data_IF_814055542330
#
_entry.id   IF_814055542330
#
_cell.length_a   1.000
_cell.length_b   1.000
_cell.length_c   1.000
_cell.angle_alpha   90.00
_cell.angle_beta   90.00
_cell.angle_gamma   90.00
#
_symmetry.space_group_name_H-M   'P 1'
#
loop_
_entity.id
_entity.type
_entity.pdbx_description
1 polymer ?
#
# COMPACT_ATOMS: atom_id res chain seq x y z
N UNK A 1 -36.29 -28.47 -12.00
CA UNK A 1 -35.34 -27.18 -12.79
C UNK A 1 -35.13 -26.72 -12.03
N UNK A 2 -33.70 -26.39 -12.28
CA UNK A 2 -32.77 -25.23 -11.15
C UNK A 2 -33.01 -23.70 -11.97
N UNK A 3 -32.73 -22.55 -10.39
CA UNK A 3 -32.93 -21.17 -11.28
C UNK A 3 -31.23 -20.93 -11.13
N UNK A 4 -30.30 -20.70 -11.68
CA UNK A 4 -28.96 -19.84 -11.26
C UNK A 4 -29.43 -18.74 -10.88
N UNK A 5 -29.14 -18.71 -9.74
CA UNK A 5 -29.28 -17.33 -8.79
C UNK A 5 -27.91 -16.58 -8.48
N UNK A 6 -27.16 -15.66 -8.85
CA UNK A 6 -25.64 -15.68 -8.81
C UNK A 6 -24.29 -16.48 -9.26
N UNK A 7 -25.10 -17.05 -10.06
CA UNK A 7 -24.08 -18.37 -10.57
C UNK A 7 -24.03 -19.99 -9.17
N UNK A 8 -25.43 -19.48 -8.33
CA UNK A 8 -25.59 -20.67 -7.42
C UNK A 8 -26.76 -21.27 -8.08
N UNK A 9 -26.58 -22.13 -7.44
CA UNK A 9 -27.65 -23.60 -7.71
C UNK A 9 -28.55 -23.66 -6.78
N UNK A 10 -30.12 -23.45 -7.02
CA UNK A 10 -31.30 -23.40 -6.08
C UNK A 10 -31.99 -24.26 -6.71
N UNK A 11 -31.62 -25.64 -5.85
CA UNK A 11 -32.54 -27.10 -5.51
C UNK A 11 -34.24 -26.92 -5.83
N UNK A 12 -34.81 -25.46 -4.75
CA UNK A 12 -36.32 -25.47 -5.46
C UNK A 12 -36.98 -25.10 -6.54
N UNK A 13 -36.29 -24.19 -7.57
CA UNK A 13 -35.98 -23.44 -8.86
C UNK A 13 -35.94 -25.14 -9.84
N UNK A 14 -35.27 -25.89 -9.42
CA UNK A 14 -35.13 -27.07 -10.44
C UNK A 14 -36.54 -27.77 -10.30
N UNK A 15 -37.09 -27.99 -9.11
CA UNK A 15 -38.48 -28.72 -9.16
C UNK A 15 -39.34 -28.12 -9.42
N UNK A 16 -39.27 -26.60 -9.32
CA UNK A 16 -40.70 -25.87 -9.98
C UNK A 16 -40.88 -25.79 -11.21
N UNK A 17 -39.21 -26.21 -11.96
CA UNK A 17 -39.49 -25.90 -13.82
C UNK A 17 -39.25 -27.45 -14.26
N UNK A 18 -39.06 -28.45 -13.40
CA UNK A 18 -38.95 -29.91 -13.69
C UNK A 18 -40.44 -30.58 -13.99
N UNK A 19 -41.38 -29.94 -13.32
CA UNK A 19 -42.63 -29.90 -13.81
C UNK A 19 -43.10 -29.21 -14.85
N UNK A 20 -42.69 -28.17 -15.51
CA UNK A 20 -42.97 -28.14 -16.72
C UNK A 20 -42.25 -28.64 -17.40
N UNK A 21 -41.69 -30.01 -17.99
CA UNK A 21 -40.91 -30.70 -18.51
C UNK A 21 -41.60 -31.34 -19.66
N UNK A 22 -41.98 -31.60 -20.86
CA UNK A 22 -42.44 -32.91 -21.33
C UNK A 22 -42.13 -33.58 -22.15
N UNK A 23 -40.82 -34.22 -21.49
CA UNK A 23 -40.66 -35.52 -21.26
C UNK A 23 -39.53 -36.05 -20.63
N UNK A 24 -38.86 -37.02 -20.23
CA UNK A 24 -38.03 -37.41 -19.68
C UNK A 24 -36.14 -37.31 -20.14
N UNK A 25 -36.29 -37.21 -21.32
CA UNK A 25 -34.92 -36.70 -21.97
C UNK A 25 -34.88 -35.23 -21.74
N UNK A 26 -35.74 -34.25 -21.82
CA UNK A 26 -35.51 -32.81 -21.85
C UNK A 26 -35.06 -32.63 -20.05
N UNK A 27 -35.82 -33.40 -18.99
CA UNK A 27 -35.38 -33.52 -17.75
C UNK A 27 -34.23 -34.14 -17.09
N UNK A 28 -33.53 -34.79 -18.19
CA UNK A 28 -32.43 -35.51 -17.81
C UNK A 28 -31.28 -34.32 -18.38
N UNK A 29 -31.48 -33.71 -19.73
CA UNK A 29 -30.43 -32.98 -20.10
C UNK A 29 -30.51 -31.47 -19.23
N UNK A 30 -31.07 -31.19 -18.67
CA UNK A 30 -31.09 -29.60 -17.70
C UNK A 30 -30.90 -30.00 -16.46
N UNK A 31 -30.52 -31.22 -15.95
CA UNK A 31 -30.46 -32.35 -14.28
C UNK A 31 -28.48 -31.92 -14.66
N UNK A 32 -28.10 -32.55 -16.16
CA UNK A 32 -26.83 -32.65 -16.39
C UNK A 32 -26.91 -31.42 -16.80
N UNK A 33 -27.33 -30.30 -17.30
CA UNK A 33 -27.19 -28.62 -17.18
C UNK A 33 -26.60 -28.24 -16.03
N UNK A 34 -27.55 -28.55 -15.31
CA UNK A 34 -26.92 -27.71 -13.65
C UNK A 34 -26.52 -27.96 -13.12
N UNK A 35 -25.82 -29.56 -13.04
CA UNK A 35 -24.57 -30.07 -12.29
C UNK A 35 -23.45 -29.70 -12.82
N UNK A 36 -23.09 -29.87 -14.32
CA UNK A 36 -21.96 -29.12 -15.20
C UNK A 36 -21.97 -27.56 -14.71
N UNK A 37 -22.54 -27.08 -14.84
CA UNK A 37 -22.47 -25.46 -14.95
C UNK A 37 -22.45 -24.89 -13.09
N UNK A 38 -22.76 -26.23 -12.07
CA UNK A 38 -22.57 -25.59 -11.01
C UNK A 38 -21.40 -24.90 -10.39
N UNK A 39 -20.42 -26.22 -10.55
CA UNK A 39 -19.03 -25.73 -10.18
C UNK A 39 -18.29 -24.54 -10.75
N UNK A 40 -18.41 -23.96 -11.86
CA UNK A 40 -18.17 -23.01 -12.79
C UNK A 40 -19.24 -21.54 -12.10
N UNK A 41 -20.23 -21.94 -11.85
CA UNK A 41 -21.34 -20.99 -11.54
C UNK A 41 -21.07 -20.31 -9.74
N UNK A 42 -20.70 -21.47 -9.14
CA UNK A 42 -20.32 -21.07 -7.88
C UNK A 42 -18.73 -20.13 -7.49
N UNK A 43 -17.56 -21.32 -8.63
CA UNK A 43 -16.95 -19.82 -8.45
C UNK A 43 -16.75 -18.96 -9.09
N UNK A 44 -17.51 -18.79 -10.37
CA UNK A 44 -17.91 -16.75 -11.10
C UNK A 44 -18.77 -16.25 -9.49
N UNK A 45 -19.50 -16.74 -8.93
CA UNK A 45 -20.52 -16.07 -8.03
C UNK A 45 -18.98 -15.03 -6.79
N UNK A 46 -18.45 -16.66 -6.30
CA UNK A 46 -17.48 -16.43 -5.49
C UNK A 46 -16.11 -14.90 -5.89
N UNK A 47 -16.19 -15.21 -7.04
CA UNK A 47 -14.94 -14.14 -8.23
C UNK A 47 -15.65 -12.78 -7.87
N UNK A 48 -16.79 -12.81 -7.99
CA UNK A 48 -17.52 -11.53 -8.14
C UNK A 48 -17.31 -10.49 -6.64
N UNK A 49 -17.32 -11.03 -5.80
CA UNK A 49 -16.72 -10.66 -4.22
C UNK A 49 -15.58 -10.10 -4.28
N UNK A 50 -14.10 -10.99 -5.09
CA UNK A 50 -13.43 -10.43 -4.75
C UNK A 50 -12.83 -9.45 -5.70
N UNK A 51 -13.26 -9.03 -6.77
CA UNK A 51 -12.68 -8.02 -7.70
C UNK A 51 -12.75 -6.57 -7.16
N UNK A 52 -12.25 -5.61 -7.24
CA UNK A 52 -12.90 -3.78 -6.56
C UNK A 52 -14.78 -3.98 -7.54
N UNK A 53 -15.38 -3.08 -7.16
CA UNK A 53 -16.53 -2.70 -6.94
C UNK A 53 -16.43 -1.66 -8.71
N UNK A 54 -17.04 -2.08 -9.42
CA UNK A 54 -17.05 -1.34 -11.31
C UNK A 54 -16.16 -1.33 -11.95
N UNK A 55 -15.11 -2.98 -11.41
CA UNK A 55 -14.26 -3.49 -12.59
C UNK A 55 -15.20 -4.16 -13.87
N UNK A 56 -14.59 -3.79 -14.88
CA UNK A 56 -15.84 -4.16 -16.30
C UNK A 56 -15.99 -5.70 -16.41
N UNK A 57 -15.01 -6.95 -15.66
CA UNK A 57 -15.73 -8.09 -16.01
C UNK A 57 -16.96 -8.38 -14.80
N UNK A 58 -17.08 -7.64 -13.56
CA UNK A 58 -18.30 -8.09 -13.02
C UNK A 58 -19.48 -7.10 -13.57
N UNK A 59 -19.10 -6.23 -14.80
CA UNK A 59 -20.61 -6.15 -15.53
C UNK A 59 -20.52 -7.03 -16.58
N UNK A 60 -19.57 -7.69 -17.53
CA UNK A 60 -19.84 -8.65 -18.47
C UNK A 60 -19.65 -9.93 -17.47
N UNK A 61 -20.24 -10.58 -16.53
CA UNK A 61 -20.40 -10.97 -15.29
C UNK A 61 -21.94 -11.12 -15.33
N UNK A 62 -22.79 -10.09 -14.72
CA UNK A 62 -23.76 -9.63 -14.64
C UNK A 62 -24.51 -10.08 -16.16
N UNK A 63 -24.26 -9.46 -17.24
CA UNK A 63 -24.34 -9.57 -18.40
C UNK A 63 -25.04 -11.01 -18.89
N UNK A 64 -23.87 -11.68 -18.64
CA UNK A 64 -23.82 -12.94 -18.95
C UNK A 64 -24.69 -14.23 -17.60
N UNK A 65 -24.56 -13.68 -16.87
CA UNK A 65 -25.66 -14.31 -16.22
C UNK A 65 -26.91 -14.01 -16.03
N UNK A 66 -27.62 -12.72 -16.62
CA UNK A 66 -28.70 -12.81 -17.16
C UNK A 66 -29.42 -13.13 -17.96
N UNK A 67 -28.39 -13.63 -19.18
CA UNK A 67 -28.68 -13.88 -20.61
C UNK A 67 -28.45 -15.19 -20.42
N UNK A 68 -27.92 -16.37 -19.53
CA UNK A 68 -28.29 -17.56 -19.16
C UNK A 68 -29.37 -17.85 -18.16
N UNK A 69 -29.84 -17.10 -17.38
CA UNK A 69 -31.04 -16.95 -16.64
C UNK A 69 -32.29 -16.67 -17.49
N UNK A 70 -32.45 -15.85 -18.33
CA UNK A 70 -33.09 -15.60 -19.37
C UNK A 70 -33.36 -16.87 -20.43
N UNK A 71 -32.37 -17.64 -20.98
CA UNK A 71 -32.26 -18.72 -21.75
C UNK A 71 -32.92 -20.08 -21.14
N UNK A 72 -32.45 -20.58 -19.78
CA UNK A 72 -32.66 -21.17 -18.75
C UNK A 72 -34.53 -21.42 -18.41
N UNK A 73 -34.86 -20.14 -18.17
CA UNK A 73 -36.51 -19.70 -18.10
C UNK A 73 -37.31 -19.81 -19.23
N UNK A 74 -36.77 -19.96 -20.39
CA UNK A 74 -37.23 -20.39 -21.89
C UNK A 74 -37.07 -22.10 -22.11
N UNK A 75 -38.59 -22.83 -22.37
CA UNK A 75 -38.47 -24.03 -22.33
C UNK A 75 -37.73 -24.43 -24.08
N UNK A 76 -38.50 -23.65 -24.68
CA UNK A 76 -37.98 -23.65 -26.34
C UNK A 76 -36.54 -23.19 -26.54
N UNK A 77 -35.68 -22.35 -25.64
CA UNK A 77 -34.29 -22.37 -26.21
C UNK A 77 -33.26 -23.23 -25.46
N UNK A 78 -33.74 -23.41 -24.01
CA UNK A 78 -33.00 -24.32 -23.35
C UNK A 78 -32.89 -26.17 -24.21
N UNK A 79 -33.79 -26.30 -24.33
CA UNK A 79 -34.30 -27.89 -25.28
C UNK A 79 -33.11 -27.96 -26.28
N UNK A 80 -32.85 -26.47 -26.76
CA UNK A 80 -31.73 -26.61 -28.21
C UNK A 80 -30.32 -27.52 -28.35
N UNK A 81 -30.02 -28.53 -28.91
CA UNK A 81 -28.92 -29.17 -28.32
C UNK A 81 -27.33 -28.45 -27.70
N UNK A 82 -27.18 -27.04 -29.02
CA UNK A 82 -26.40 -26.37 -28.69
C UNK A 82 -26.54 -25.60 -27.17
N UNK A 83 -27.59 -25.61 -26.56
CA UNK A 83 -27.58 -24.17 -25.17
C UNK A 83 -26.68 -24.83 -24.52
N UNK A 84 -26.08 -25.87 -24.05
CA UNK A 84 -25.41 -26.68 -23.19
C UNK A 84 -24.18 -26.07 -23.02
N UNK A 85 -23.54 -26.51 -25.22
CA UNK A 85 -22.10 -26.36 -24.84
C UNK A 85 -21.81 -24.82 -25.19
N UNK A 86 -23.02 -23.84 -25.55
CA UNK A 86 -22.98 -22.66 -25.69
C UNK A 86 -22.54 -21.86 -24.23
N UNK A 87 -23.46 -21.98 -23.46
CA UNK A 87 -23.18 -21.53 -22.05
C UNK A 87 -21.99 -22.12 -21.21
N UNK A 88 -21.44 -24.12 -21.32
CA UNK A 88 -20.28 -24.08 -20.93
C UNK A 88 -19.32 -22.93 -21.40
N UNK A 89 -19.15 -22.34 -22.93
CA UNK A 89 -18.25 -21.91 -23.51
C UNK A 89 -17.81 -20.73 -22.66
N UNK A 90 -19.82 -19.94 -22.29
CA UNK A 90 -19.68 -18.47 -22.37
C UNK A 90 -19.01 -18.54 -20.03
N UNK A 91 -19.68 -19.09 -19.94
CA UNK A 91 -18.92 -19.23 -18.79
C UNK A 91 -17.18 -19.34 -18.50
N UNK A 92 -16.72 -20.81 -18.83
CA UNK A 92 -15.42 -20.67 -19.53
C UNK A 92 -14.45 -19.48 -19.40
N UNK A 93 -14.79 -19.20 -20.77
CA UNK A 93 -14.48 -17.69 -21.01
C UNK A 93 -14.44 -16.81 -19.91
N UNK A 94 -15.39 -16.40 -19.32
CA UNK A 94 -15.77 -15.59 -18.29
C UNK A 94 -14.68 -15.94 -17.15
N UNK A 95 -14.56 -17.12 -16.59
CA UNK A 95 -13.69 -17.87 -15.83
C UNK A 95 -12.23 -17.41 -16.18
N UNK A 96 -11.75 -18.02 -17.54
CA UNK A 96 -10.84 -16.89 -17.96
C UNK A 96 -10.05 -15.53 -17.81
N UNK A 97 -11.03 -15.09 -18.64
CA UNK A 97 -11.03 -13.60 -18.16
C UNK A 97 -10.69 -12.90 -16.75
N UNK A 98 -11.41 -13.38 -16.03
CA UNK A 98 -11.26 -13.27 -14.45
C UNK A 98 -9.79 -13.71 -13.75
N UNK A 99 -9.37 -14.54 -14.23
CA UNK A 99 -7.82 -15.11 -14.11
C UNK A 99 -7.22 -13.89 -14.66
N UNK A 100 -6.73 -13.84 -15.97
CA UNK A 100 -6.28 -13.28 -16.48
C UNK A 100 -6.13 -11.77 -15.53
N UNK A 101 -7.22 -10.86 -15.55
CA UNK A 101 -7.32 -9.70 -14.42
C UNK A 101 -6.98 -10.30 -13.06
N UNK A 102 -7.62 -10.74 -12.45
CA UNK A 102 -6.88 -11.55 -10.98
C UNK A 102 -4.94 -11.50 -10.84
N UNK A 103 -4.58 -12.07 -12.16
CA UNK A 103 -2.97 -12.45 -11.71
C UNK A 103 -2.22 -11.13 -12.55
N UNK A 104 -2.92 -10.13 -12.81
CA UNK A 104 -2.40 -9.00 -13.48
C UNK A 104 -2.64 -8.06 -12.16
N UNK A 105 -3.87 -8.09 -11.31
CA UNK A 105 -3.77 -6.87 -10.25
C UNK A 105 -2.76 -7.79 -8.80
N UNK A 106 -2.93 -8.88 -9.16
CA UNK A 106 -1.88 -9.51 -7.92
C UNK A 106 -0.47 -9.74 -8.05
N UNK A 107 -0.06 -9.42 -9.49
CA UNK A 107 1.24 -8.93 -9.91
C UNK A 107 1.64 -7.56 -9.45
N UNK A 108 0.79 -6.61 -9.82
CA UNK A 108 0.73 -5.36 -9.39
C UNK A 108 0.79 -5.48 -7.79
N UNK A 109 -0.01 -5.76 -6.76
CA UNK A 109 -0.02 -5.72 -5.18
C UNK A 109 1.02 -6.55 -4.52
N UNK A 110 1.63 -6.97 -5.19
CA UNK A 110 2.55 -8.51 -3.99
C UNK A 110 4.14 -7.72 -5.37
N UNK A 111 5.09 -7.99 -4.45
CA UNK A 111 6.32 -8.61 -4.90
C UNK A 111 6.85 -9.75 -5.16
N UNK A 112 7.31 -10.21 -6.77
CA UNK A 112 8.06 -11.18 -7.18
C UNK A 112 9.60 -11.50 -6.41
N UNK A 113 9.95 -12.56 -6.86
CA UNK A 113 11.54 -13.22 -6.22
C UNK A 113 11.91 -11.90 -6.16
N UNK A 114 12.76 -11.35 -7.52
CA UNK A 114 13.62 -10.64 -7.60
C UNK A 114 13.31 -9.65 -6.28
N UNK A 115 12.51 -8.52 -6.72
CA UNK A 115 11.85 -7.79 -6.04
C UNK A 115 11.82 -7.79 -4.64
N UNK A 116 11.13 -9.04 -3.93
CA UNK A 116 11.15 -9.55 -2.71
C UNK A 116 12.89 -9.62 -1.88
N UNK A 117 13.94 -9.83 -2.74
CA UNK A 117 15.47 -9.74 -2.22
C UNK A 117 15.64 -8.84 -2.47
N UNK A 118 15.43 -7.77 -3.19
CA UNK A 118 15.90 -5.90 -3.21
C UNK A 118 15.06 -5.67 -1.71
N UNK A 119 13.73 -6.03 -1.61
CA UNK A 119 13.52 -5.34 -0.64
C UNK A 119 14.20 -5.94 0.79
N UNK A 120 14.71 -7.09 1.23
CA UNK A 120 15.39 -7.73 2.28
C UNK A 120 16.76 -6.83 2.10
N UNK A 121 17.46 -6.47 0.78
CA UNK A 121 18.57 -5.81 0.72
C UNK A 121 18.73 -4.51 1.77
N UNK A 122 17.42 -4.08 0.64
CA UNK A 122 17.37 -2.64 1.27
C UNK A 122 16.31 -1.97 3.24
N UNK A 123 16.34 -3.44 3.59
CA UNK A 123 15.93 -3.83 5.01
C UNK A 123 17.16 -3.97 5.97
N UNK A 124 18.31 -4.25 5.01
CA UNK A 124 19.44 -4.73 5.56
C UNK A 124 20.73 -3.57 5.44
N UNK A 125 20.19 -2.58 4.89
CA UNK A 125 21.04 -1.52 4.33
C UNK A 125 21.98 -0.30 5.16
N UNK A 126 22.88 -0.41 4.87
CA UNK A 126 24.31 1.00 5.61
C UNK A 126 23.37 1.98 6.14
N UNK A 127 22.79 2.13 4.99
CA UNK A 127 22.20 3.56 5.07
C UNK A 127 20.82 3.78 6.04
N UNK A 128 20.09 2.80 6.22
CA UNK A 128 18.68 2.37 6.86
C UNK A 128 19.57 2.58 8.43
N UNK A 129 20.91 1.50 8.55
CA UNK A 129 21.29 1.39 9.97
C UNK A 129 21.89 2.36 10.50
N UNK A 130 22.47 3.03 9.54
CA UNK A 130 22.99 5.02 9.95
C UNK A 130 21.99 5.74 10.66
N UNK A 131 20.65 5.66 9.53
CA UNK A 131 19.59 6.54 10.37
C UNK A 131 19.07 5.83 11.41
N UNK A 132 19.16 4.66 11.72
CA UNK A 132 18.70 4.15 13.05
C UNK A 132 19.17 4.55 14.36
N UNK A 133 20.82 4.56 13.81
CA UNK A 133 21.92 4.88 14.59
C UNK A 133 21.73 6.99 15.37
N UNK A 134 21.39 7.60 14.47
CA UNK A 134 21.11 8.89 14.05
C UNK A 134 20.24 9.08 14.58
N UNK A 135 18.68 8.63 14.74
CA UNK A 135 17.81 8.84 15.25
C UNK A 135 17.68 8.99 17.10
N UNK A 136 18.69 8.51 17.70
CA UNK A 136 19.11 8.32 18.78
C UNK A 136 19.31 10.24 19.36
N UNK A 137 19.72 10.63 18.57
CA UNK A 137 19.60 12.02 18.97
C UNK A 137 18.42 12.72 18.61
N UNK A 138 18.50 13.59 19.76
CA UNK A 138 16.69 13.91 19.95
C UNK A 138 16.04 14.80 18.91
N UNK A 139 17.54 15.62 18.27
CA UNK A 139 16.61 16.85 16.99
C UNK A 139 16.21 15.93 15.75
N UNK A 140 16.42 14.55 15.50
CA UNK A 140 16.37 14.12 14.46
C UNK A 140 14.76 13.58 13.84
N UNK A 141 14.41 13.74 12.79
CA UNK A 141 12.77 13.53 12.18
C UNK A 141 12.46 12.48 12.63
N UNK A 142 12.42 11.67 13.78
CA UNK A 142 12.45 9.95 13.51
C UNK A 142 10.65 9.14 13.20
N UNK A 143 9.81 10.42 12.84
CA UNK A 143 8.95 9.96 12.16
C UNK A 143 9.03 9.32 10.67
N UNK A 144 9.42 10.55 9.95
CA UNK A 144 10.00 9.76 8.59
C UNK A 144 10.33 9.07 8.34
N UNK A 145 11.50 8.53 9.49
CA UNK A 145 12.32 7.25 9.13
C UNK A 145 11.29 6.03 9.77
N UNK A 146 10.45 6.39 10.69
CA UNK A 146 9.35 5.84 11.07
C UNK A 146 8.36 5.16 9.88
N UNK A 147 7.72 6.36 9.01
CA UNK A 147 6.96 6.07 7.91
C UNK A 147 7.59 5.43 7.04
N UNK A 148 8.89 5.81 6.25
CA UNK A 148 9.59 4.69 5.74
C UNK A 148 9.50 3.34 5.81
N UNK A 149 10.11 2.97 7.26
CA UNK A 149 10.27 1.67 7.88
C UNK A 149 8.72 1.05 7.98
N UNK A 150 7.80 1.55 7.63
CA UNK A 150 6.02 0.98 8.13
C UNK A 150 5.89 0.49 6.50
N UNK A 151 6.18 1.30 5.24
CA UNK A 151 5.97 1.44 4.15
C UNK A 151 6.97 0.30 3.53
N UNK A 152 7.97 0.22 3.66
CA UNK A 152 9.25 -0.69 3.31
C UNK A 152 8.50 -2.31 4.05
N UNK A 153 8.31 -2.51 5.34
CA UNK A 153 7.60 -3.26 5.79
C UNK A 153 6.36 -3.95 5.09
N UNK A 154 5.32 -2.90 4.80
CA UNK A 154 3.97 -2.77 4.61
C UNK A 154 4.07 -3.62 3.23
N UNK A 155 4.91 -3.16 2.17
CA UNK A 155 5.07 -4.44 1.19
C UNK A 155 5.17 -6.10 1.17
N UNK A 156 4.16 -6.41 0.91
CA UNK A 156 3.46 -7.91 0.45
C UNK A 156 4.33 -8.53 -0.54
N UNK A 157 4.96 -9.73 -0.15
CA UNK A 157 5.46 -10.63 -1.37
C UNK A 157 4.86 -11.64 -1.61
N UNK A 158 4.49 -12.03 -3.13
CA UNK A 158 3.88 -13.46 -3.15
C UNK A 158 4.38 -14.05 -5.02
N UNK A 159 5.06 -15.14 -4.55
CA UNK A 159 5.32 -15.32 -6.27
C UNK A 159 5.19 -17.01 -6.52
N UNK A 160 3.93 -17.71 -5.56
CA UNK A 160 3.82 -19.08 -5.21
C UNK A 160 2.55 -19.36 -6.02
N UNK A 161 1.91 -18.41 -6.16
CA UNK A 161 0.66 -18.69 -7.16
C UNK A 161 0.70 -19.10 -8.57
N UNK A 162 0.26 -20.13 -8.72
CA UNK A 162 0.14 -20.92 -9.97
C UNK A 162 -1.37 -20.41 -10.68
N UNK A 163 -1.54 -20.79 -11.97
CA UNK A 163 -2.87 -20.71 -12.62
C UNK A 163 -3.73 -22.11 -12.16
N UNK A 164 -3.51 -22.98 -11.95
CA UNK A 164 -3.91 -24.18 -11.41
C UNK A 164 -4.58 -23.87 -10.15
N UNK A 165 -3.78 -23.39 -9.13
CA UNK A 165 -4.62 -23.16 -8.07
C UNK A 165 -5.32 -21.75 -8.13
N UNK A 166 -5.53 -21.20 -9.00
CA UNK A 166 -6.31 -19.78 -9.25
C UNK A 166 -7.37 -20.59 -9.80
N UNK A 167 -7.45 -21.53 -10.73
CA UNK A 167 -8.50 -22.32 -11.50
C UNK A 167 -9.09 -23.02 -10.25
N UNK A 168 -8.74 -23.21 -9.05
CA UNK A 168 -9.33 -24.33 -8.14
C UNK A 168 -9.95 -23.08 -7.13
N UNK A 169 -9.79 -21.98 -6.77
CA UNK A 169 -10.14 -21.20 -6.32
C UNK A 169 -9.60 -19.55 -6.72
N UNK A 170 -10.95 -18.91 -6.63
CA UNK A 170 -10.79 -17.51 -6.84
C UNK A 170 -10.03 -16.36 -6.27
N UNK A 171 -9.29 -16.91 -5.46
CA UNK A 171 -7.98 -16.21 -3.80
C UNK A 171 -6.95 -16.87 -4.30
N UNK A 172 -6.01 -15.87 -4.46
CA UNK A 172 -4.08 -16.89 -3.99
C UNK A 172 -4.66 -17.43 -2.58
N UNK A 173 -4.06 -18.81 -2.56
CA UNK A 173 -4.04 -19.57 -1.45
C UNK A 173 -2.75 -19.36 -0.28
N UNK A 174 -2.06 -18.79 -0.91
CA UNK A 174 -0.96 -18.01 -0.17
C UNK A 174 -0.64 -16.94 0.34
N UNK A 175 -0.93 -16.18 0.11
CA UNK A 175 -1.65 -14.06 0.52
C UNK A 175 -2.88 -14.00 0.62
N UNK A 176 -3.68 -14.95 -0.01
CA UNK A 176 -5.46 -14.64 0.49
C UNK A 176 -5.62 -12.72 -0.13
N UNK A 177 -4.65 -12.46 -1.04
CA UNK A 177 -5.42 -11.11 -2.09
C UNK A 177 -6.21 -10.95 -2.65
N UNK A 178 -7.71 -9.80 -2.03
CA UNK A 178 -8.22 -9.49 -2.60
C UNK A 178 -8.72 -8.32 -3.40
N UNK A 179 -8.45 -8.09 -4.58
CA UNK A 179 -8.36 -6.97 -5.04
C UNK A 179 -9.30 -5.41 -4.30
N UNK A 180 -10.42 -6.22 -4.60
CA UNK A 180 -11.66 -5.09 -3.76
C UNK A 180 -11.49 -4.51 -2.37
N UNK A 181 -10.98 -5.28 -1.78
CA UNK A 181 -10.15 -5.09 -0.19
C UNK A 181 -9.30 -4.15 -0.18
N UNK A 182 -8.03 -4.49 -1.19
CA UNK A 182 -6.96 -4.10 -1.02
C UNK A 182 -6.35 -3.11 -2.62
N UNK A 183 -7.29 -2.43 -2.96
CA UNK A 183 -6.73 -2.30 -4.14
C UNK A 183 -5.27 -1.22 -4.17
N UNK A 184 -4.46 -1.82 -5.25
CA UNK A 184 -3.16 -1.26 -5.10
C UNK A 184 -3.54 0.33 -6.18
N UNK A 185 -3.28 1.23 -5.15
CA UNK A 185 -2.79 2.53 -6.21
C UNK A 185 -1.69 2.66 -6.82
N UNK A 186 -0.42 2.11 -6.52
CA UNK A 186 0.58 2.10 -7.10
C UNK A 186 1.38 0.78 -6.96
N UNK A 187 1.81 -0.13 -8.28
CA UNK A 187 2.63 -1.18 -8.58
C UNK A 187 3.84 -1.80 -6.92
N UNK A 188 3.71 -2.97 -6.61
CA UNK A 188 4.71 -2.98 -5.59
C UNK A 188 5.86 -2.53 -5.75
N UNK A 189 6.36 -3.53 -6.88
CA UNK A 189 7.79 -2.55 -7.39
C UNK A 189 8.64 -1.16 -7.53
N UNK A 190 7.09 -0.45 -8.42
CA UNK A 190 7.36 0.55 -8.03
C UNK A 190 7.65 1.87 -6.83
N UNK A 191 6.72 1.26 -6.03
CA UNK A 191 6.97 1.58 -4.31
C UNK A 191 7.92 1.29 -3.89
N UNK A 192 8.61 -0.03 -4.29
CA UNK A 192 10.09 -0.07 -3.86
C UNK A 192 11.12 0.67 -4.07
N UNK A 193 10.96 1.03 -5.42
CA UNK A 193 11.94 1.65 -6.71
C UNK A 193 12.06 3.12 -6.09
N UNK A 194 10.78 3.74 -5.67
CA UNK A 194 10.41 5.15 -4.93
C UNK A 194 11.02 5.54 -3.46
N UNK A 195 11.13 3.74 -2.59
CA UNK A 195 11.60 4.20 -1.58
C UNK A 195 12.97 3.89 -1.74
N UNK A 196 13.45 3.01 -2.49
CA UNK A 196 15.30 3.08 -2.75
C UNK A 196 15.66 4.45 -2.97
N UNK A 197 15.04 5.73 -3.48
CA UNK A 197 15.60 6.54 -3.65
C UNK A 197 15.05 7.98 -2.69
N UNK A 198 14.28 7.42 -1.75
CA UNK A 198 13.67 8.26 -0.84
C UNK A 198 14.71 7.69 0.23
N UNK A 199 15.10 6.83 0.69
CA UNK A 199 16.73 6.43 2.05
C UNK A 199 17.75 7.96 1.60
N UNK A 200 18.06 7.48 -0.07
CA UNK A 200 19.31 8.27 -0.28
C UNK A 200 19.19 9.98 0.28
N UNK A 201 17.28 10.16 0.19
CA UNK A 201 16.98 11.27 0.03
C UNK A 201 17.14 11.89 2.10
N UNK A 202 16.55 10.54 2.40
CA UNK A 202 16.44 11.15 4.21
C UNK A 202 17.94 11.11 4.56
N UNK A 203 18.68 10.29 4.27
CA UNK A 203 20.73 10.40 4.74
C UNK A 203 21.09 11.77 4.30
N UNK A 204 20.67 12.59 2.81
CA UNK A 204 20.96 13.85 2.60
C UNK A 204 20.14 14.50 3.33
N UNK A 205 18.61 14.47 3.64
CA UNK A 205 18.06 15.66 4.56
C UNK A 205 18.63 15.76 6.08
N UNK A 206 19.46 14.64 6.63
CA UNK A 206 19.42 14.41 7.33
C UNK A 206 20.92 14.69 8.32
N UNK A 207 21.65 14.53 7.30
CA UNK A 207 23.13 15.13 6.68
C UNK A 207 22.99 16.46 7.24
N UNK A 208 22.25 16.90 6.33
CA UNK A 208 22.63 18.72 5.99
C UNK A 208 21.78 18.87 7.27
N UNK A 209 20.88 18.40 8.07
CA UNK A 209 19.96 18.88 9.43
C UNK A 209 20.95 18.85 10.34
N UNK A 210 21.97 17.39 10.77
CA UNK A 210 23.52 17.79 11.24
C UNK A 210 24.42 19.57 11.08
N UNK A 211 24.55 19.40 10.14
CA UNK A 211 25.23 20.08 9.88
C UNK A 211 25.05 22.34 9.84
N UNK A 212 24.15 22.05 9.67
CA UNK A 212 23.30 23.04 10.13
C UNK A 212 22.94 23.52 11.39
N UNK A 213 22.91 22.50 12.12
CA UNK A 213 22.93 22.61 13.82
C UNK A 213 23.94 22.37 14.30
N UNK A 214 25.06 22.15 13.62
CA UNK A 214 26.39 21.86 14.29
C UNK A 214 27.22 23.32 14.11
N UNK A 215 26.80 23.67 12.79
CA UNK A 215 27.34 25.49 12.14
C UNK A 215 27.04 26.44 12.64
N UNK A 216 25.62 26.43 13.04
CA UNK A 216 24.71 27.43 14.54
C UNK A 216 25.93 28.42 15.35
N UNK A 217 25.65 29.07 15.64
CA UNK A 217 26.46 29.90 16.35
C UNK A 217 26.04 29.42 17.69
N UNK A 218 25.04 29.16 18.59
CA UNK A 218 24.65 28.85 19.47
C UNK A 218 25.37 27.52 19.99
N UNK A 219 25.67 26.31 19.35
CA UNK A 219 26.00 25.30 19.45
C UNK A 219 27.70 25.09 18.75
N UNK A 220 28.32 26.02 18.53
CA UNK A 220 29.69 26.54 18.41
C UNK A 220 30.27 26.47 20.17
N UNK A 221 29.67 27.24 20.60
CA UNK A 221 30.61 27.13 21.98
C UNK A 221 30.23 25.86 22.48
N UNK A 222 29.02 25.29 22.35
CA UNK A 222 29.26 23.49 22.92
C UNK A 222 30.70 23.10 22.09
N UNK A 223 30.87 22.69 20.91
CA UNK A 223 32.11 21.98 20.27
C UNK A 223 33.18 22.47 20.96
N UNK A 224 33.70 23.82 21.49
CA UNK A 224 34.94 23.90 21.94
C UNK A 224 35.07 23.49 23.73
N UNK A 225 33.95 22.36 24.00
CA UNK A 225 33.42 21.99 25.20
C UNK A 225 34.21 20.84 25.24
N UNK A 226 33.89 19.87 23.72
CA UNK A 226 34.82 18.57 23.30
C UNK A 226 35.92 18.38 24.05
N UNK A 227 35.94 16.93 24.26
CA UNK A 227 37.41 16.39 24.44
C UNK A 227 37.96 16.35 23.06
N UNK A 228 39.43 16.31 23.07
CA UNK A 228 40.01 16.08 21.63
C UNK A 228 39.39 15.15 20.79
N UNK A 229 39.52 13.98 20.72
CA UNK A 229 39.15 12.75 20.15
C UNK A 229 37.36 12.76 19.70
N UNK A 230 36.77 13.06 20.49
CA UNK A 230 35.25 12.93 20.02
C UNK A 230 35.03 14.33 18.78
N UNK A 231 35.89 15.78 19.33
CA UNK A 231 36.07 17.29 18.48
C UNK A 231 36.42 16.52 17.27
N UNK A 232 37.08 16.05 16.72
CA UNK A 232 38.31 15.48 15.66
C UNK A 232 37.02 14.61 15.04
N UNK A 233 36.27 14.10 15.43
CA UNK A 233 35.27 13.46 14.75
C UNK A 233 34.16 13.87 14.05
N UNK A 234 33.61 15.15 15.03
CA UNK A 234 32.51 16.60 14.55
C UNK A 234 33.20 17.01 13.61
N UNK A 235 34.12 17.78 13.64
CA UNK A 235 35.15 18.58 12.93
C UNK A 235 35.52 17.98 11.58
N UNK A 236 35.58 16.62 11.68
CA UNK A 236 36.22 16.02 10.08
C UNK A 236 34.88 15.84 9.78
N UNK A 237 33.60 15.46 10.24
CA UNK A 237 32.25 15.46 9.51
C UNK A 237 31.74 16.80 9.31
N UNK A 238 32.18 18.08 9.79
CA UNK A 238 31.50 19.35 8.91
C UNK A 238 32.74 19.71 7.91
N UNK A 239 34.02 19.44 8.04
CA UNK A 239 34.46 19.80 6.93
C UNK A 239 34.35 18.89 5.70
N UNK A 240 34.28 17.21 5.98
CA UNK A 240 33.91 16.58 4.88
C UNK A 240 32.80 16.96 4.17
N UNK A 241 31.53 16.74 4.97
CA UNK A 241 29.95 17.09 4.54
C UNK A 241 29.18 16.28 4.45
N UNK A 242 30.16 15.26 4.56
CA UNK A 242 29.11 13.58 4.58
C UNK A 242 29.46 12.64 5.61
N UNK A 243 28.54 12.02 6.05
CA UNK A 243 28.33 11.14 7.13
C UNK A 243 29.93 10.05 7.07
N UNK A 244 30.44 10.40 8.13
CA UNK A 244 31.52 9.30 7.91
C UNK A 244 31.02 7.51 7.30
N UNK A 245 32.21 7.23 6.82
CA UNK A 245 31.63 5.25 6.51
C UNK A 245 31.43 4.47 7.56
N UNK A 246 31.52 4.68 8.85
CA UNK A 246 31.26 3.91 10.40
C UNK A 246 30.85 4.86 11.32
N UNK A 247 29.82 4.83 11.08
CA UNK A 247 28.76 6.00 12.61
C UNK A 247 29.01 4.96 13.89
N UNK A 248 30.25 4.85 14.19
CA UNK A 248 30.16 4.42 15.18
C UNK A 248 29.80 5.09 16.88
N UNK A 249 29.63 4.43 18.31
CA UNK A 249 29.39 4.95 18.67
C UNK A 249 29.97 6.11 19.38
N UNK A 250 30.88 6.61 18.96
CA UNK A 250 32.18 8.04 20.00
C UNK A 250 31.75 8.92 19.24
N UNK A 251 31.13 8.96 17.93
CA UNK A 251 30.63 10.29 16.94
C UNK A 251 29.17 10.14 17.71
N UNK A 252 28.36 9.02 17.88
CA UNK A 252 26.70 9.73 17.93
C UNK A 252 26.80 10.56 19.27
N UNK A 253 27.50 9.92 20.16
CA UNK A 253 27.81 10.40 21.70
C UNK A 253 28.44 12.41 21.74
N UNK A 254 29.34 12.24 20.30
CA UNK A 254 29.92 13.57 20.66
C UNK A 254 29.23 14.62 19.76
N UNK A 255 27.98 13.88 18.82
CA UNK A 255 27.06 14.72 18.21
C UNK A 255 25.87 15.29 19.62
N UNK A 256 25.39 14.19 20.24
CA UNK A 256 24.45 14.51 21.22
C UNK A 256 25.21 15.47 21.97
N UNK A 257 26.19 15.09 23.07
CA UNK A 257 27.46 16.15 23.55
C UNK A 257 27.12 17.74 23.15
N UNK A 258 27.75 18.00 21.71
CA UNK A 258 27.53 18.97 21.15
C UNK A 258 25.93 19.95 21.09
N UNK A 259 25.12 18.87 20.71
CA UNK A 259 23.67 19.30 20.40
C UNK A 259 22.90 19.68 21.45
N UNK A 260 23.33 18.69 22.88
CA UNK A 260 22.84 19.43 24.04
C UNK A 260 22.05 20.40 24.62
N UNK A 261 21.23 20.72 25.01
CA UNK A 261 20.45 21.63 25.50
C UNK A 261 19.84 22.16 24.15
N UNK A 262 19.46 22.07 23.00
CA UNK A 262 18.93 22.35 22.37
C UNK A 262 17.20 21.73 22.31
N UNK A 263 16.41 22.54 22.33
CA UNK A 263 15.45 22.02 22.24
C UNK A 263 13.80 21.90 20.83
N UNK A 264 14.03 20.70 21.06
CA UNK A 264 12.97 20.10 19.91
C UNK A 264 11.41 20.32 20.20
N UNK A 265 10.72 20.97 19.01
CA UNK A 265 9.78 21.40 18.76
C UNK A 265 9.13 20.81 17.43
N UNK A 266 8.53 19.83 17.89
CA UNK A 266 7.35 18.86 16.85
C UNK A 266 6.55 19.67 16.70
N UNK A 267 6.04 19.59 15.05
CA UNK A 267 4.53 20.12 14.35
C UNK A 267 4.38 19.45 13.48
N UNK A 268 3.12 18.89 13.91
CA UNK A 268 2.60 18.83 12.57
C UNK A 268 2.08 19.56 11.14
N UNK A 269 2.31 18.70 10.11
CA UNK A 269 2.11 20.16 8.93
C UNK A 269 0.53 20.15 9.00
N UNK A 270 -0.42 19.12 9.75
CA UNK A 270 -1.80 19.67 9.59
C UNK A 270 -1.89 20.73 10.80
N UNK A 271 -1.45 20.94 11.59
CA UNK A 271 -1.37 22.00 12.50
C UNK A 271 -0.97 23.14 12.18
N UNK A 272 -0.08 23.20 11.64
CA UNK A 272 0.47 24.24 10.74
C UNK A 272 -0.41 24.87 9.95
N UNK A 273 -1.15 24.18 9.20
CA UNK A 273 -2.13 24.31 7.64
C UNK A 273 -3.09 25.12 8.52
N UNK A 274 -3.30 23.92 9.54
CA UNK A 274 -4.83 24.77 10.29
C UNK A 274 -4.40 26.07 10.63
N UNK A 275 -3.08 26.56 11.15
CA UNK A 275 -2.96 27.69 12.30
C UNK A 275 -2.92 28.43 10.64
N UNK A 276 -2.55 28.42 9.76
CA UNK A 276 -2.12 29.35 8.43
C UNK A 276 -3.71 29.83 7.89
N UNK A 277 -4.37 28.47 8.28
CA UNK A 277 -6.08 29.12 8.03
C UNK A 277 -7.26 29.64 8.18
N UNK A 278 -6.74 29.98 9.64
CA UNK A 278 -7.60 29.94 10.70
C UNK A 278 -8.38 31.06 10.85
N UNK A 279 -7.75 32.21 10.07
CA UNK A 279 -8.41 33.46 9.53
C UNK A 279 -8.99 33.27 8.36
N UNK A 280 -9.28 32.21 7.45
CA UNK A 280 -10.45 31.95 6.32
C UNK A 280 -9.51 32.59 5.01
N UNK A 281 -9.87 31.99 3.77
CA UNK A 281 -9.20 31.82 2.45
C UNK A 281 -10.30 32.35 1.54
N UNK A 282 -9.62 33.34 0.59
CA UNK A 282 -8.43 33.61 0.13
C UNK A 282 -7.83 34.93 1.44
N UNK A 283 -6.41 34.32 1.45
CA UNK A 283 -5.90 35.91 2.60
C UNK A 283 -4.55 35.92 1.91
N UNK A 284 -4.24 37.90 2.01
CA UNK A 284 -3.00 38.33 1.56
C UNK A 284 -1.50 37.41 2.21
N UNK A 285 -0.51 37.87 1.29
CA UNK A 285 0.55 37.73 1.77
C UNK A 285 1.35 37.99 3.37
N UNK A 286 0.45 39.59 3.84
CA UNK A 286 0.82 39.77 4.93
C UNK A 286 -0.02 39.05 5.66
N UNK A 287 -0.95 38.59 5.58
CA UNK A 287 -1.68 38.50 6.77
C UNK A 287 -1.67 36.44 7.05
N UNK A 288 -1.50 35.92 6.23
CA UNK A 288 -0.08 34.59 6.20
C UNK A 288 0.88 34.52 7.06
N UNK A 289 2.12 35.49 6.68
CA UNK A 289 3.04 36.18 7.57
C UNK A 289 2.67 36.06 8.76
N UNK A 290 2.05 37.32 9.00
CA UNK A 290 1.31 37.51 10.32
C UNK A 290 0.79 36.09 11.29
N UNK A 291 -0.23 35.41 10.67
CA UNK A 291 -0.82 34.31 11.33
C UNK A 291 1.00 33.11 11.80
N UNK A 292 1.62 33.02 10.37
CA UNK A 292 2.73 32.12 10.70
C UNK A 292 3.36 32.40 11.84
N UNK A 293 3.56 33.91 11.80
CA UNK A 293 5.02 34.29 13.10
C UNK A 293 4.00 34.19 14.63
N UNK A 294 2.96 34.43 14.66
CA UNK A 294 1.74 34.27 15.96
C UNK A 294 1.84 32.58 16.47
N UNK A 295 1.78 31.65 15.32
CA UNK A 295 2.06 30.08 15.48
C UNK A 295 3.70 29.85 16.00
N UNK A 296 4.56 30.52 15.49
CA UNK A 296 5.48 30.25 15.62
C UNK A 296 6.06 30.91 17.35
N UNK A 297 5.70 32.20 17.23
CA UNK A 297 5.54 32.54 18.82
C UNK A 297 5.10 31.65 19.44
N UNK A 298 3.74 31.56 19.69
CA UNK A 298 2.93 30.24 20.37
C UNK A 298 3.73 28.99 21.02
N UNK A 299 4.25 28.22 20.16
CA UNK A 299 5.09 27.09 20.35
C UNK A 299 6.67 27.35 20.79
N UNK A 300 7.18 28.91 20.78
CA UNK A 300 8.16 29.22 21.22
C UNK A 300 8.25 29.75 22.70
N UNK A 301 6.75 30.06 23.04
CA UNK A 301 6.74 30.79 24.02
C UNK A 301 7.29 30.68 25.50
N UNK A 302 7.99 30.71 26.11
CA UNK A 302 8.78 30.57 27.23
C UNK A 302 9.41 29.30 26.99
N UNK A 303 10.34 29.13 25.96
CA UNK A 303 11.95 28.90 26.05
C UNK A 303 12.97 30.11 24.98
N UNK A 304 14.53 29.29 25.08
CA UNK A 304 15.24 30.25 24.54
C UNK A 304 15.21 30.23 23.01
N UNK A 305 14.86 31.21 22.44
CA UNK A 305 14.58 31.35 21.27
C UNK A 305 15.36 30.60 20.51
N UNK A 306 17.32 30.69 20.93
CA UNK A 306 18.71 29.97 20.34
C UNK A 306 18.39 29.14 20.24
N UNK A 307 17.68 28.02 21.60
CA UNK A 307 18.02 27.12 21.65
C UNK A 307 16.62 25.80 21.07
N UNK A 308 15.81 26.82 20.47
CA UNK A 308 14.32 25.78 19.53
C UNK A 308 14.87 25.45 18.06
N UNK A 309 14.53 24.37 18.22
CA UNK A 309 14.46 23.61 16.66
C UNK A 309 13.06 23.10 16.23
N UNK A 310 12.23 23.97 15.64
CA UNK A 310 11.54 23.35 14.81
C UNK A 310 11.48 22.30 13.84
N UNK A 311 10.92 21.41 13.96
CA UNK A 311 11.11 19.99 12.88
C UNK A 311 9.27 19.94 12.65
N UNK A 312 9.45 19.32 11.84
CA UNK A 312 7.70 19.36 10.49
C UNK A 312 8.12 17.87 11.08
N UNK A 313 6.44 17.08 11.32
CA UNK A 313 6.38 15.95 11.09
C UNK A 313 5.39 15.87 10.61
#
# INVERSE_FOLDING_TARGET
TGKLKNFRYDASEVTAHRDGLSSLAEIKSLEELVVDLGGTASYLSTAEAVLPTGHEWIDKMKTARDEVLAQIGDPAKRSVAAFRQQTQRKLGDLKKAYLLAYLSMHAKARLGVNEDKRKAQLMGDERLKDLQKLSTIDLMPRQHLSDFQNRLAGLKSCFALTEQELEASPVCPHCNFKPGAEPPAVPAATMLDALDGELDKLVENWTQTLLANLEDPTTKGNLSLLKPEPRKLVDGFIKKRTLPDDLDQDFIHALQEVLSGLTKVSVKIADLRDALLSGGSPATPAEMRKRFEEYLDGLTKGKEPGKVRIVLE
#
